data_IF_857217678613
#
_entry.id   IF_857217678613
#
_cell.length_a   1.000
_cell.length_b   1.000
_cell.length_c   1.000
_cell.angle_alpha   90.00
_cell.angle_beta   90.00
_cell.angle_gamma   90.00
#
_symmetry.space_group_name_H-M   'P 1'
#
loop_
_entity.id
_entity.type
_entity.pdbx_description
1 polymer ?
#
# COMPACT_ATOMS: atom_id res chain seq x y z
N UNK A 1 64.67 -18.82 25.42
CA UNK A 1 63.60 -19.84 26.22
C UNK A 1 62.56 -19.02 26.40
N UNK A 2 61.53 -19.43 25.72
CA UNK A 2 60.03 -19.05 25.80
C UNK A 2 59.43 -19.83 26.85
N UNK A 3 58.90 -18.85 27.87
CA UNK A 3 58.19 -19.54 28.88
C UNK A 3 56.93 -19.52 28.95
N UNK A 4 56.94 -20.42 29.50
CA UNK A 4 55.52 -21.21 29.46
C UNK A 4 54.07 -20.29 30.26
N UNK A 5 53.35 -20.08 28.80
CA UNK A 5 52.01 -19.17 29.18
C UNK A 5 51.30 -20.12 30.66
N UNK A 6 50.55 -18.99 31.27
CA UNK A 6 50.10 -19.95 32.43
C UNK A 6 48.70 -20.16 32.47
N UNK A 7 48.39 -21.44 32.91
CA UNK A 7 47.19 -22.19 32.82
C UNK A 7 46.32 -21.06 33.22
N UNK A 8 45.22 -20.78 32.31
CA UNK A 8 43.72 -20.22 32.02
C UNK A 8 42.89 -20.55 33.52
N UNK A 9 43.06 -20.09 34.69
CA UNK A 9 42.12 -20.68 35.94
C UNK A 9 40.47 -20.82 34.97
N UNK A 10 39.39 -22.23 35.38
CA UNK A 10 38.53 -21.80 34.87
C UNK A 10 37.28 -21.23 35.57
N UNK A 11 36.63 -20.66 35.17
CA UNK A 11 35.34 -20.10 35.65
C UNK A 11 34.60 -21.26 36.73
N UNK A 12 34.64 -20.43 37.82
CA UNK A 12 33.85 -21.72 38.90
C UNK A 12 32.55 -21.43 38.66
N UNK A 13 31.46 -22.36 38.53
CA UNK A 13 30.16 -22.31 38.00
C UNK A 13 29.28 -21.99 38.99
N UNK A 14 28.75 -20.47 38.96
CA UNK A 14 28.40 -20.27 39.81
C UNK A 14 26.65 -20.72 40.06
N UNK A 15 26.16 -20.59 40.64
CA UNK A 15 25.09 -21.87 41.01
C UNK A 15 24.11 -20.69 41.86
N UNK A 16 22.42 -20.74 41.55
CA UNK A 16 21.78 -19.95 42.65
C UNK A 16 20.99 -20.56 43.25
N UNK A 17 21.17 -20.40 44.65
CA UNK A 17 20.15 -21.24 45.32
C UNK A 17 18.85 -20.10 45.27
N UNK A 18 17.97 -20.61 46.30
CA UNK A 18 17.09 -19.94 46.86
C UNK A 18 17.22 -18.42 47.58
N UNK A 19 18.12 -18.06 48.35
CA UNK A 19 18.29 -16.91 48.97
C UNK A 19 18.95 -16.04 48.05
N UNK A 20 19.62 -16.25 47.18
CA UNK A 20 19.87 -15.95 45.95
C UNK A 20 18.89 -15.39 44.79
N UNK A 21 17.83 -16.37 44.63
CA UNK A 21 16.69 -16.13 43.86
C UNK A 21 15.76 -14.82 44.82
N UNK A 22 15.80 -14.81 46.02
CA UNK A 22 15.18 -13.89 46.67
C UNK A 22 15.57 -12.87 47.01
N UNK A 23 17.24 -12.67 46.63
CA UNK A 23 17.93 -11.34 46.31
C UNK A 23 18.02 -10.12 44.93
N UNK A 24 18.08 -11.71 44.07
CA UNK A 24 17.66 -11.60 43.32
C UNK A 24 16.29 -10.46 42.32
N UNK A 25 15.07 -11.10 43.11
CA UNK A 25 13.66 -10.54 43.07
C UNK A 25 13.75 -9.21 43.57
N UNK A 26 14.20 -9.44 44.87
CA UNK A 26 13.64 -8.03 45.54
C UNK A 26 14.61 -6.64 44.74
N UNK A 27 16.23 -7.37 44.18
CA UNK A 27 16.97 -6.30 43.52
C UNK A 27 15.88 -5.73 42.10
N UNK A 28 15.08 -6.73 41.27
CA UNK A 28 15.05 -6.47 40.49
C UNK A 28 13.58 -5.52 40.61
N UNK A 29 12.51 -6.00 41.52
CA UNK A 29 12.27 -5.01 42.12
C UNK A 29 12.46 -3.63 42.37
N UNK A 30 13.40 -3.38 42.74
CA UNK A 30 14.24 -1.77 43.65
C UNK A 30 14.41 -1.06 42.00
N UNK A 31 15.35 -2.05 41.26
CA UNK A 31 15.79 -1.48 39.66
C UNK A 31 14.81 -1.43 38.56
N UNK A 32 13.61 -1.78 38.61
CA UNK A 32 12.71 -2.30 37.65
C UNK A 32 13.45 -2.63 36.08
N UNK A 33 14.30 -2.79 35.94
CA UNK A 33 14.93 -3.37 34.45
C UNK A 33 13.80 -3.53 33.53
N UNK A 34 12.32 -3.75 33.57
CA UNK A 34 11.83 -3.99 32.51
C UNK A 34 11.23 -2.66 31.38
N UNK A 35 10.95 -1.56 32.31
CA UNK A 35 10.11 -0.19 32.00
C UNK A 35 11.60 1.03 32.23
N UNK A 36 12.62 0.84 32.07
CA UNK A 36 13.80 1.17 31.61
C UNK A 36 13.78 1.70 29.73
N UNK A 37 14.20 3.06 29.85
CA UNK A 37 14.33 3.48 28.51
C UNK A 37 14.96 2.89 27.34
N UNK A 38 14.59 3.44 25.89
CA UNK A 38 15.09 2.11 24.98
C UNK A 38 17.34 2.35 25.24
N UNK A 39 17.73 1.44 25.13
CA UNK A 39 18.94 1.24 25.37
C UNK A 39 19.63 0.83 26.59
N UNK A 40 18.88 1.23 27.54
CA UNK A 40 19.71 1.25 29.19
C UNK A 40 19.01 -0.07 29.77
N UNK A 41 18.47 -1.07 29.13
CA UNK A 41 18.03 -2.25 29.40
C UNK A 41 19.39 -2.74 30.07
N UNK A 42 20.51 -3.02 29.36
CA UNK A 42 21.47 -3.62 29.68
C UNK A 42 22.29 -3.28 30.68
N UNK A 43 21.92 -1.87 31.34
CA UNK A 43 22.69 -1.21 32.03
C UNK A 43 21.95 -1.21 33.55
N UNK A 44 20.28 -1.33 33.42
CA UNK A 44 19.74 -2.00 34.72
C UNK A 44 20.33 -2.93 34.92
N UNK A 45 20.17 -3.90 34.14
CA UNK A 45 20.32 -5.59 34.21
C UNK A 45 21.77 -5.61 34.92
N UNK A 46 22.46 -4.91 34.43
CA UNK A 46 23.82 -4.95 35.18
C UNK A 46 23.97 -4.40 36.31
N UNK A 47 23.68 -3.29 36.90
CA UNK A 47 23.24 -2.66 37.89
C UNK A 47 22.23 -3.24 39.16
N UNK A 48 21.38 -4.63 38.87
CA UNK A 48 20.96 -5.89 39.14
C UNK A 48 22.09 -6.67 39.99
N UNK A 49 22.69 -7.02 38.48
CA UNK A 49 23.68 -7.75 38.56
C UNK A 49 24.78 -7.85 40.11
N UNK A 50 25.14 -6.31 39.88
CA UNK A 50 25.92 -5.73 40.94
C UNK A 50 25.84 -5.58 42.12
N UNK A 51 24.60 -5.51 42.18
CA UNK A 51 24.02 -5.72 43.69
C UNK A 51 23.97 -7.32 44.69
N UNK A 52 24.40 -7.86 43.54
CA UNK A 52 24.55 -9.69 44.21
C UNK A 52 25.14 -10.01 45.07
N UNK A 53 25.24 -10.78 45.55
CA UNK A 53 26.65 -11.38 46.20
C UNK A 53 27.54 -12.15 45.15
N UNK A 54 26.71 -13.04 44.31
CA UNK A 54 27.04 -13.80 43.39
C UNK A 54 27.94 -13.08 41.99
N UNK A 55 28.98 -13.74 41.48
CA UNK A 55 29.56 -13.42 40.43
C UNK A 55 29.30 -13.81 39.18
N UNK A 56 27.97 -12.98 39.15
CA UNK A 56 27.30 -13.16 37.71
C UNK A 56 27.02 -12.08 36.82
N UNK A 57 26.63 -11.89 35.41
CA UNK A 57 26.11 -10.85 34.76
C UNK A 57 25.21 -10.48 34.34
N UNK A 58 25.07 -9.66 33.87
CA UNK A 58 23.71 -8.98 33.65
C UNK A 58 22.83 -9.63 32.95
N UNK A 59 23.05 -10.52 31.99
CA UNK A 59 22.75 -11.78 30.67
C UNK A 59 22.21 -12.73 32.13
N UNK A 60 22.58 -13.49 33.01
CA UNK A 60 22.06 -14.61 33.73
C UNK A 60 21.76 -13.92 34.95
N UNK A 61 21.43 -12.84 35.13
CA UNK A 61 20.40 -12.20 35.77
C UNK A 61 19.16 -12.48 35.48
N UNK A 62 18.81 -11.97 33.62
CA UNK A 62 17.65 -11.54 33.32
C UNK A 62 17.26 -13.39 32.59
N UNK A 63 18.44 -14.54 32.31
CA UNK A 63 17.78 -15.57 32.01
C UNK A 63 17.36 -16.28 33.50
N UNK A 64 17.96 -16.02 34.61
CA UNK A 64 17.54 -17.02 35.85
C UNK A 64 15.98 -16.46 36.06
N UNK A 65 15.89 -14.98 35.98
CA UNK A 65 13.93 -14.45 36.34
C UNK A 65 13.25 -14.44 35.22
N UNK A 66 13.67 -15.22 33.93
CA UNK A 66 12.62 -15.51 33.56
C UNK A 66 12.41 -16.99 33.42
N UNK A 67 13.65 -17.87 33.79
CA UNK A 67 12.91 -18.84 34.31
C UNK A 67 12.07 -19.35 35.39
N UNK A 68 12.43 -18.20 36.31
CA UNK A 68 11.78 -18.72 37.41
C UNK A 68 10.52 -18.00 37.42
N UNK A 69 9.92 -16.91 36.82
CA UNK A 69 8.75 -16.39 36.03
C UNK A 69 8.28 -17.43 35.40
N UNK A 70 8.88 -18.16 34.73
CA UNK A 70 8.22 -19.33 33.67
C UNK A 70 7.91 -20.34 34.60
N UNK A 71 8.89 -20.59 35.33
CA UNK A 71 8.45 -21.75 36.39
C UNK A 71 7.13 -21.56 37.38
N UNK A 72 7.26 -19.96 37.75
CA UNK A 72 5.58 -19.91 38.49
C UNK A 72 4.30 -19.69 37.53
N UNK A 73 4.78 -19.60 36.62
CA UNK A 73 3.46 -19.27 35.87
C UNK A 73 2.65 -21.01 35.47
N UNK A 74 3.88 -21.49 35.48
CA UNK A 74 3.41 -22.80 35.21
C UNK A 74 2.49 -23.66 36.73
N UNK A 75 2.91 -23.35 37.60
CA UNK A 75 2.95 -23.54 39.06
C UNK A 75 1.45 -23.15 38.81
N UNK A 76 1.31 -21.83 39.00
CA UNK A 76 0.24 -21.27 38.90
C UNK A 76 -0.99 -22.20 37.76
N UNK A 77 -0.58 -22.38 36.84
CA UNK A 77 -1.45 -22.97 35.77
C UNK A 77 -1.66 -24.41 36.60
N UNK A 78 -0.64 -24.67 36.99
CA UNK A 78 -1.36 -26.29 36.89
C UNK A 78 -2.10 -26.19 38.88
N UNK A 79 -2.07 -25.36 39.75
CA UNK A 79 -2.88 -25.20 40.60
C UNK A 79 -4.15 -24.45 40.15
N UNK A 80 -4.02 -23.73 39.38
CA UNK A 80 -5.57 -23.59 38.67
C UNK A 80 -6.23 -24.92 38.15
N UNK A 81 -5.47 -25.98 37.90
CA UNK A 81 -6.13 -26.85 36.94
C UNK A 81 -6.51 -27.84 37.52
N UNK A 82 -5.81 -28.06 39.21
CA UNK A 82 -5.96 -29.15 40.17
C UNK A 82 -6.61 -28.93 40.86
N UNK A 83 -7.96 -27.56 41.06
CA UNK A 83 -9.28 -27.34 41.63
C UNK A 83 -9.19 -27.29 42.96
N UNK A 84 -8.16 -26.15 43.14
CA UNK A 84 -8.42 -25.27 44.82
C UNK A 84 -7.75 -26.35 45.88
N UNK A 85 -6.64 -27.01 45.62
CA UNK A 85 -6.27 -27.30 46.74
C UNK A 85 -4.94 -26.62 47.56
N UNK A 86 -5.00 -25.65 48.42
CA UNK A 86 -4.44 -24.55 49.09
C UNK A 86 -2.88 -25.25 49.01
N UNK A 87 -2.21 -24.62 47.83
CA UNK A 87 -0.62 -25.12 47.99
C UNK A 87 0.13 -23.56 49.15
N UNK A 88 1.22 -24.20 50.08
CA UNK A 88 1.86 -23.03 50.55
C UNK A 88 2.58 -22.15 49.67
N UNK A 89 1.92 -20.68 50.52
CA UNK A 89 1.96 -19.77 49.28
C UNK A 89 3.12 -19.03 50.04
N UNK A 90 4.46 -18.70 49.80
CA UNK A 90 5.50 -18.41 50.03
C UNK A 90 6.16 -16.44 49.97
N UNK A 91 7.03 -16.01 50.35
CA UNK A 91 7.29 -14.85 50.72
C UNK A 91 7.28 -14.62 49.23
N UNK A 92 8.24 -16.00 48.35
CA UNK A 92 9.14 -15.61 47.27
C UNK A 92 8.07 -16.01 46.38
N UNK A 93 6.68 -16.28 46.50
CA UNK A 93 5.59 -16.11 45.59
C UNK A 93 4.87 -14.64 45.02
N UNK A 94 5.18 -14.53 46.38
CA UNK A 94 4.86 -12.80 46.80
C UNK A 94 5.99 -12.26 45.65
N UNK A 95 7.34 -12.15 46.02
CA UNK A 95 8.47 -11.60 45.09
C UNK A 95 7.90 -12.11 43.69
N UNK A 96 7.97 -13.06 43.14
CA UNK A 96 7.28 -13.59 42.07
C UNK A 96 6.23 -13.27 41.41
N UNK A 97 5.02 -12.40 41.95
CA UNK A 97 3.86 -12.06 41.23
C UNK A 97 4.14 -11.21 41.09
N UNK A 98 4.67 -9.72 42.04
CA UNK A 98 5.17 -8.19 42.12
C UNK A 98 6.01 -8.09 40.77
N UNK A 99 7.06 -9.04 40.80
CA UNK A 99 8.14 -9.47 39.19
C UNK A 99 7.30 -9.10 38.07
N UNK A 100 6.24 -10.48 37.87
CA UNK A 100 5.33 -10.76 36.94
C UNK A 100 4.36 -9.54 36.46
N UNK A 101 3.92 -8.81 37.63
CA UNK A 101 3.16 -8.00 37.00
C UNK A 101 3.99 -6.81 36.39
N UNK A 102 5.15 -6.31 37.32
CA UNK A 102 6.34 -5.39 36.50
C UNK A 102 6.33 -5.53 34.82
N UNK A 103 6.42 -7.10 34.91
CA UNK A 103 6.94 -7.53 33.56
C UNK A 103 6.08 -6.95 32.23
N UNK A 104 4.28 -7.95 32.92
CA UNK A 104 3.60 -7.43 32.07
C UNK A 104 3.25 -6.37 31.79
N UNK A 105 3.21 -5.52 32.98
CA UNK A 105 3.35 -3.91 32.48
C UNK A 105 3.92 -3.31 31.37
N UNK A 106 5.06 -3.64 31.39
CA UNK A 106 6.22 -3.50 30.66
C UNK A 106 6.38 -3.90 29.27
N UNK A 107 5.03 -4.88 29.22
CA UNK A 107 4.78 -5.44 27.71
C UNK A 107 3.89 -4.34 27.32
N UNK A 108 2.92 -4.56 28.72
CA UNK A 108 1.55 -3.77 27.51
C UNK A 108 1.84 -2.51 27.10
N UNK A 109 2.74 -1.32 28.01
CA UNK A 109 3.07 0.00 27.41
C UNK A 109 3.87 -0.74 26.33
N UNK A 110 4.54 -1.34 25.84
CA UNK A 110 5.08 -1.75 24.62
C UNK A 110 4.14 -1.89 23.48
N UNK A 111 3.47 -2.52 23.56
CA UNK A 111 2.16 -3.18 22.82
C UNK A 111 1.33 -2.39 22.73
N UNK A 112 0.69 -1.10 23.28
CA UNK A 112 0.04 0.24 23.43
C UNK A 112 1.05 0.99 22.23
N UNK A 113 1.97 1.37 22.54
CA UNK A 113 2.59 2.42 21.84
C UNK A 113 3.36 1.75 20.24
N UNK A 114 3.33 0.68 20.02
CA UNK A 114 3.15 -0.25 19.14
C UNK A 114 1.36 0.37 18.42
N UNK A 115 0.59 -0.01 18.63
CA UNK A 115 -0.81 -0.11 18.39
C UNK A 115 -0.93 1.61 18.02
N UNK A 116 -0.53 2.46 18.82
CA UNK A 116 -0.87 4.00 18.73
C UNK A 116 -0.02 4.41 17.36
N UNK A 117 1.39 3.46 16.78
CA UNK A 117 1.99 4.23 15.68
C UNK A 117 1.35 3.49 14.30
N UNK A 118 0.84 1.93 14.81
CA UNK A 118 0.13 1.53 13.55
C UNK A 118 -1.25 2.36 13.24
N UNK A 119 -2.21 2.54 14.08
CA UNK A 119 -3.02 3.41 14.23
C UNK A 119 -2.61 5.14 13.66
N UNK A 120 -1.39 5.58 13.78
CA UNK A 120 -1.27 7.14 13.48
C UNK A 120 -0.40 6.80 11.73
N UNK A 121 -0.04 5.14 11.39
CA UNK A 121 0.06 5.29 9.86
C UNK A 121 -0.58 4.63 9.09
N UNK A 122 -1.97 4.09 9.80
CA UNK A 122 -3.18 3.98 8.88
C UNK A 122 -4.36 5.43 8.75
N UNK A 123 -3.94 6.04 9.96
CA UNK A 123 -4.45 7.27 9.37
C UNK A 123 -3.84 8.38 8.48
N UNK A 124 -2.76 8.16 8.39
CA UNK A 124 -1.57 8.81 7.80
C UNK A 124 -2.14 8.38 6.20
N UNK A 125 -2.32 6.86 5.69
CA UNK A 125 -2.51 6.12 4.40
C UNK A 125 -3.60 6.42 4.15
N UNK A 126 -4.63 6.78 4.97
CA UNK A 126 -6.06 7.10 4.96
C UNK A 126 -6.27 8.53 4.16
N UNK A 127 -5.38 9.21 5.14
CA UNK A 127 -5.07 10.65 4.52
C UNK A 127 -4.71 11.15 2.78
N UNK A 128 -3.47 10.31 3.02
CA UNK A 128 -2.85 10.33 1.39
C UNK A 128 -3.71 9.61 0.40
N UNK A 129 -4.54 8.48 0.83
CA UNK A 129 -5.88 8.28 -0.22
C UNK A 129 -6.76 9.16 -0.24
N UNK A 130 -7.43 9.88 0.42
CA UNK A 130 -8.04 10.70 0.21
C UNK A 130 -7.83 12.13 -0.64
N UNK A 131 -6.58 12.07 -0.74
CA UNK A 131 -5.28 13.44 -1.35
C UNK A 131 -5.42 13.09 -2.62
N UNK A 132 -5.27 11.62 -3.04
CA UNK A 132 -5.06 10.74 -3.85
C UNK A 132 -6.59 10.86 -4.87
N UNK A 133 -7.69 10.46 -4.45
CA UNK A 133 -9.12 10.51 -4.80
C UNK A 133 -9.52 12.18 -5.11
N UNK A 134 -9.22 12.68 -4.36
CA UNK A 134 -9.43 14.31 -4.55
C UNK A 134 -8.87 14.82 -5.97
N UNK A 135 -7.53 14.56 -5.97
CA UNK A 135 -6.77 14.91 -7.27
C UNK A 135 -7.04 14.00 -8.30
N UNK A 136 -7.19 12.92 -8.45
CA UNK A 136 -7.91 12.50 -9.90
C UNK A 136 -9.38 12.31 -10.10
N UNK A 137 -9.86 13.34 -8.93
CA UNK A 137 -11.56 13.93 -9.13
C UNK A 137 -11.55 15.39 -9.83
N UNK A 138 -10.73 16.22 -9.72
CA UNK A 138 -9.84 17.51 -10.00
C UNK A 138 -9.42 17.46 -11.51
N UNK A 139 -8.90 16.11 -12.05
CA UNK A 139 -8.54 16.23 -13.19
C UNK A 139 -9.54 15.93 -14.27
N UNK A 140 -10.80 15.00 -14.07
CA UNK A 140 -11.63 14.35 -14.66
C UNK A 140 -12.95 15.74 -14.89
N UNK A 141 -12.47 16.73 -14.62
CA UNK A 141 -13.51 18.04 -15.06
C UNK A 141 -12.98 18.82 -15.89
N UNK A 142 -13.94 18.05 -17.34
CA UNK A 142 -13.89 18.69 -18.51
C UNK A 142 -13.72 20.66 -18.26
N UNK A 143 -12.60 20.99 -18.47
CA UNK A 143 -12.40 22.36 -18.67
C UNK A 143 -14.18 23.19 -19.58
N UNK A 144 -14.52 24.29 -19.13
CA UNK A 144 -15.04 24.65 -20.20
C UNK A 144 -14.41 24.80 -21.92
N UNK A 145 -13.43 24.90 -21.60
CA UNK A 145 -11.98 24.75 -23.09
C UNK A 145 -12.23 23.68 -23.68
N UNK A 146 -12.38 22.53 -22.83
CA UNK A 146 -12.16 20.85 -23.69
C UNK A 146 -13.79 21.09 -24.62
N UNK A 147 -14.62 21.74 -23.44
CA UNK A 147 -16.09 21.61 -24.52
C UNK A 147 -16.41 22.14 -25.12
N UNK A 148 -15.50 23.58 -25.68
CA UNK A 148 -15.34 24.38 -26.76
C UNK A 148 -14.79 24.20 -27.87
N UNK A 149 -13.23 23.19 -27.22
CA UNK A 149 -12.49 22.72 -28.43
C UNK A 149 -13.59 21.52 -29.51
N UNK A 150 -14.16 20.94 -28.74
CA UNK A 150 -15.17 19.96 -28.95
C UNK A 150 -16.33 20.55 -29.61
N UNK A 151 -17.02 21.16 -29.40
CA UNK A 151 -17.98 22.28 -30.18
C UNK A 151 -17.42 22.75 -31.51
N UNK A 152 -16.19 23.20 -31.35
CA UNK A 152 -15.56 24.30 -32.77
C UNK A 152 -15.01 22.60 -33.32
N UNK A 153 -14.87 21.02 -33.09
CA UNK A 153 -14.69 19.96 -34.16
C UNK A 153 -15.79 19.87 -35.06
N UNK A 154 -17.32 19.84 -34.07
CA UNK A 154 -18.02 19.75 -34.53
C UNK A 154 -18.67 20.30 -35.75
N UNK A 155 -18.56 21.77 -35.51
CA UNK A 155 -18.98 22.62 -36.58
C UNK A 155 -18.12 22.48 -37.63
N UNK A 156 -16.83 22.66 -37.75
CA UNK A 156 -16.21 22.29 -38.66
C UNK A 156 -16.55 21.06 -39.67
N UNK A 157 -16.95 19.76 -39.12
CA UNK A 157 -17.08 18.34 -39.59
C UNK A 157 -18.98 18.32 -40.50
N UNK A 158 -19.41 19.34 -39.45
CA UNK A 158 -20.77 20.00 -40.40
C UNK A 158 -20.45 20.29 -41.84
N UNK A 159 -20.26 21.49 -41.42
CA UNK A 159 -19.39 22.80 -42.45
C UNK A 159 -18.42 21.90 -44.05
N UNK A 160 -17.55 21.18 -43.52
CA UNK A 160 -17.04 20.18 -44.51
C UNK A 160 -18.56 19.59 -44.72
N UNK A 161 -19.00 18.54 -44.49
CA UNK A 161 -19.65 17.55 -44.94
C UNK A 161 -20.87 18.42 -45.66
N UNK A 162 -21.38 19.72 -45.30
CA UNK A 162 -22.51 20.41 -46.31
C UNK A 162 -22.02 21.13 -47.59
N UNK A 163 -20.42 20.98 -47.40
CA UNK A 163 -19.57 21.85 -48.57
C UNK A 163 -19.99 20.36 -49.69
N UNK A 164 -19.33 19.42 -49.12
CA UNK A 164 -19.55 18.36 -49.80
C UNK A 164 -20.78 17.70 -50.40
N UNK A 165 -21.55 18.16 -50.09
CA UNK A 165 -22.88 17.86 -50.57
C UNK A 165 -23.00 18.65 -51.48
N UNK A 166 -22.78 19.51 -51.34
CA UNK A 166 -22.76 20.74 -52.52
C UNK A 166 -22.39 20.96 -53.73
N UNK A 167 -20.94 20.60 -53.48
CA UNK A 167 -20.07 19.99 -54.78
C UNK A 167 -20.71 19.23 -55.75
N UNK A 168 -21.34 17.42 -54.99
CA UNK A 168 -21.96 16.51 -55.27
C UNK A 168 -23.24 16.89 -56.24
N UNK A 169 -23.78 18.25 -55.34
CA UNK A 169 -25.20 17.93 -56.11
C UNK A 169 -24.97 18.99 -57.76
N UNK A 170 -23.80 20.27 -57.42
CA UNK A 170 -23.62 20.77 -59.04
C UNK A 170 -22.80 19.85 -59.89
N UNK A 171 -21.99 18.61 -59.65
CA UNK A 171 -21.83 17.85 -60.08
C UNK A 171 -22.63 17.08 -60.84
N UNK A 172 -23.30 16.59 -60.28
CA UNK A 172 -24.44 15.96 -60.70
C UNK A 172 -25.36 16.81 -61.56
N UNK A 173 -25.52 18.07 -61.38
CA UNK A 173 -26.33 18.84 -62.32
C UNK A 173 -25.86 19.13 -63.50
N UNK A 174 -23.98 19.42 -63.13
CA UNK A 174 -23.16 19.45 -64.53
C UNK A 174 -23.53 18.14 -65.29
N UNK A 175 -23.60 17.06 -64.80
CA UNK A 175 -23.37 15.81 -65.94
C UNK A 175 -25.03 15.56 -66.58
N UNK A 176 -26.15 16.04 -65.92
CA UNK A 176 -27.28 16.30 -66.11
C UNK A 176 -27.04 17.34 -67.25
N UNK A 177 -26.56 18.74 -67.74
CA UNK A 177 -26.36 19.52 -68.62
C UNK A 177 -25.88 18.72 -69.88
N UNK A 178 -24.91 18.08 -69.77
CA UNK A 178 -23.79 17.28 -70.41
C UNK A 178 -24.56 16.40 -71.69
N UNK A 179 -25.40 15.43 -70.83
CA UNK A 179 -26.19 14.70 -71.47
C UNK A 179 -27.46 15.46 -72.13
N UNK A 180 -28.00 16.32 -71.81
CA UNK A 180 -29.17 17.42 -72.59
C UNK A 180 -28.94 18.00 -73.68
N UNK A 181 -27.06 18.60 -73.88
CA UNK A 181 -26.48 18.97 -74.89
C UNK A 181 -26.13 18.11 -75.79
N UNK A 182 -25.49 17.36 -75.63
CA UNK A 182 -25.51 16.07 -76.81
C UNK A 182 -26.64 14.94 -76.81
N UNK A 183 -27.54 14.92 -76.17
CA UNK A 183 -29.10 14.64 -76.85
C UNK A 183 -29.49 15.85 -78.08
N UNK A 184 -29.24 17.24 -77.42
CA UNK A 184 -29.95 17.72 -78.29
C UNK A 184 -28.83 18.02 -80.05
N UNK A 185 -27.37 18.14 -79.91
CA UNK A 185 -26.93 17.66 -80.79
C UNK A 185 -27.68 16.77 -81.85
N UNK A 186 -26.91 15.27 -81.35
CA UNK A 186 -27.48 14.24 -81.68
C UNK A 186 -29.06 14.35 -82.71
N UNK A 187 -30.15 14.91 -81.59
CA UNK A 187 -31.51 15.15 -82.57
C UNK A 187 -31.18 16.27 -83.72
N UNK A 188 -30.28 17.42 -83.49
CA UNK A 188 -29.99 18.37 -84.55
C UNK A 188 -29.35 17.69 -86.25
N UNK A 189 -28.56 16.65 -85.25
CA UNK A 189 -27.64 16.17 -86.87
C UNK A 189 -28.96 15.11 -87.45
N UNK A 190 -29.39 14.15 -86.76
CA UNK A 190 -30.81 13.49 -87.37
C UNK A 190 -31.60 14.50 -88.08
N UNK A 191 -32.06 15.30 -87.61
CA UNK A 191 -33.01 16.43 -88.43
C UNK A 191 -32.09 16.83 -89.72
N UNK A 192 -31.02 17.24 -89.68
CA UNK A 192 -30.13 17.61 -90.48
C UNK A 192 -29.80 16.72 -92.02
N UNK A 193 -29.76 15.13 -91.07
CA UNK A 193 -29.42 14.38 -91.94
C UNK A 193 -31.12 13.98 -92.98
N UNK A 194 -31.65 13.62 -91.95
CA UNK A 194 -33.60 13.72 -92.91
C UNK A 194 -33.49 14.91 -93.85
N UNK A 195 -33.54 16.06 -93.59
CA UNK A 195 -33.42 17.31 -94.75
C UNK A 195 -32.08 16.93 -96.12
N UNK A 196 -30.99 16.45 -95.52
CA UNK A 196 -30.60 15.87 -96.92
C UNK A 196 -30.96 14.52 -97.87
N UNK A 197 -31.56 14.08 -97.02
CA UNK A 197 -32.06 12.72 -97.64
C UNK A 197 -33.76 13.60 -98.74
N UNK A 198 -33.67 14.14 -97.94
CA UNK A 198 -35.28 14.86 -98.71
C UNK A 198 -35.17 15.60 -99.76
N UNK A 199 -33.72 16.36 -99.65
CA UNK A 199 -33.52 17.26 -100.61
C UNK A 199 -32.78 16.07 -102.04
N UNK A 200 -32.55 15.16 -101.89
CA UNK A 200 -31.58 14.35 -102.81
C UNK A 200 -32.69 13.57 -103.41
N UNK A 201 -33.98 13.07 -102.69
CA UNK A 201 -35.39 12.59 -103.15
C UNK A 201 -35.82 13.55 -104.01
N UNK A 202 -36.23 15.04 -103.69
CA UNK A 202 -36.38 16.35 -104.49
C UNK A 202 -36.20 16.06 -105.77
N UNK A 203 -34.39 16.70 -106.03
CA UNK A 203 -33.28 16.23 -106.67
C UNK A 203 -33.52 15.38 -108.02
N UNK A 204 -34.31 14.25 -107.53
CA UNK A 204 -34.57 12.96 -108.30
C UNK A 204 -36.11 12.70 -109.33
N UNK A 205 -37.20 13.48 -109.20
CA UNK A 205 -38.29 13.88 -109.62
C UNK A 205 -37.71 14.21 -110.95
N UNK A 206 -38.35 13.76 -112.00
CA UNK A 206 -38.22 14.78 -113.36
C UNK A 206 -39.30 15.15 -113.59
N UNK A 207 -39.36 16.88 -113.65
CA UNK A 207 -40.35 17.59 -114.39
C UNK A 207 -41.25 17.50 -115.20
#
# INVERSE_FOLDING_TARGET
MESPRPPKKRKTQVRFDDADDDALLKEILAVNPFQVERGSKTAAWATVAAALVLDVDARRCRERSTLLLTEFKAKMAKSAAASGIEEEHTERDDLLANVLELSEDAEALRDEKKQEKEAKQQDNERADAMREEAMNGMGKRKNKYDSFTELMTHVKERDEFSRALDLRKVANEEKRLALERDRLSLEKEERMAFIDVLRAFTSRLPQ
#
